data_IF_230619071076
#
_entry.id   IF_230619071076
#
_cell.length_a   1.000
_cell.length_b   1.000
_cell.length_c   1.000
_cell.angle_alpha   90.00
_cell.angle_beta   90.00
_cell.angle_gamma   90.00
#
_symmetry.space_group_name_H-M   'P 1'
#
loop_
_entity.id
_entity.type
_entity.pdbx_description
1 polymer ?
#
# COMPACT_ATOMS: atom_id res chain seq x y z
N UNK A 1 -20.11 16.49 10.46
CA UNK A 1 -19.85 15.14 11.78
C UNK A 1 -19.69 15.02 12.74
N UNK A 2 -18.07 15.86 13.15
CA UNK A 2 -17.26 15.51 14.44
C UNK A 2 -18.14 16.39 15.71
N UNK A 3 -18.60 17.77 15.32
CA UNK A 3 -19.48 18.53 16.09
C UNK A 3 -20.49 17.54 16.55
N UNK A 4 -21.36 16.99 15.78
CA UNK A 4 -22.15 15.97 16.73
C UNK A 4 -21.80 14.80 17.34
N UNK A 5 -20.66 14.45 17.17
CA UNK A 5 -20.38 13.24 17.13
C UNK A 5 -19.95 13.69 19.12
N UNK A 6 -19.49 14.92 18.97
CA UNK A 6 -18.57 15.25 20.25
C UNK A 6 -19.91 15.57 21.25
N UNK A 7 -20.77 16.44 20.95
CA UNK A 7 -22.02 16.78 21.72
C UNK A 7 -22.65 15.41 22.01
N UNK A 8 -22.82 14.27 21.35
CA UNK A 8 -23.28 12.76 21.67
C UNK A 8 -22.44 12.51 22.80
N UNK A 9 -21.06 12.42 22.75
CA UNK A 9 -19.87 12.04 23.44
C UNK A 9 -20.45 12.94 24.68
N UNK A 10 -20.45 13.76 25.12
CA UNK A 10 -20.33 14.99 25.99
C UNK A 10 -21.88 14.43 26.54
N UNK A 11 -23.06 14.15 26.23
CA UNK A 11 -24.25 13.78 26.60
C UNK A 11 -24.02 12.55 27.16
N UNK A 12 -23.76 11.60 26.72
CA UNK A 12 -23.33 9.65 27.39
C UNK A 12 -22.55 10.26 28.22
N UNK A 13 -21.27 11.11 28.54
CA UNK A 13 -20.73 11.33 29.66
C UNK A 13 -21.75 11.79 31.18
N UNK A 14 -22.90 12.95 30.52
CA UNK A 14 -23.69 13.79 31.43
C UNK A 14 -24.49 12.16 31.85
N UNK A 15 -24.97 11.76 31.14
CA UNK A 15 -26.11 10.44 31.73
C UNK A 15 -25.40 9.21 32.73
N UNK A 16 -23.93 8.88 31.95
CA UNK A 16 -23.55 8.21 32.66
C UNK A 16 -23.38 8.60 34.39
N UNK A 17 -22.92 10.02 34.80
CA UNK A 17 -22.65 10.41 36.09
C UNK A 17 -24.56 10.27 36.26
N UNK A 18 -25.30 10.80 35.99
CA UNK A 18 -27.19 11.12 36.20
C UNK A 18 -27.08 9.57 36.51
N UNK A 19 -26.49 8.42 35.96
CA UNK A 19 -27.20 7.04 35.77
C UNK A 19 -26.69 6.83 37.36
N UNK A 20 -25.29 7.09 37.65
CA UNK A 20 -24.30 7.04 39.09
C UNK A 20 -25.05 7.41 40.12
N UNK A 21 -25.97 8.32 39.95
CA UNK A 21 -26.23 9.45 40.62
C UNK A 21 -27.56 8.82 41.62
N UNK A 22 -28.20 8.22 40.48
CA UNK A 22 -29.84 7.62 40.92
C UNK A 22 -29.39 5.93 41.52
N UNK A 23 -27.96 5.76 41.22
CA UNK A 23 -27.45 4.32 41.97
C UNK A 23 -27.62 4.75 43.00
N UNK A 24 -26.75 5.68 43.33
CA UNK A 24 -26.26 5.80 45.11
C UNK A 24 -27.35 6.70 45.87
N UNK A 25 -28.88 7.21 45.12
CA UNK A 25 -29.82 7.35 45.69
C UNK A 25 -30.67 6.37 46.54
N UNK A 26 -30.71 5.34 44.76
CA UNK A 26 -31.26 3.74 45.44
C UNK A 26 -30.89 3.26 46.54
N UNK A 27 -29.68 3.19 47.04
CA UNK A 27 -28.79 2.79 48.10
C UNK A 27 -29.06 3.21 49.23
N UNK A 28 -28.84 4.86 49.27
CA UNK A 28 -29.12 5.42 50.33
C UNK A 28 -31.40 5.23 51.14
N UNK A 29 -31.77 5.24 49.54
CA UNK A 29 -33.22 5.06 50.12
C UNK A 29 -33.49 3.41 50.88
N UNK A 30 -32.76 2.60 49.99
CA UNK A 30 -32.61 1.29 50.71
C UNK A 30 -32.27 1.08 52.18
N UNK A 31 -31.28 1.76 52.43
CA UNK A 31 -30.77 1.70 53.67
C UNK A 31 -31.79 2.44 54.98
N UNK A 32 -32.46 3.59 54.60
CA UNK A 32 -33.04 4.18 55.47
C UNK A 32 -34.77 3.48 55.19
N UNK A 33 -34.79 1.98 54.57
CA UNK A 33 -36.03 1.69 54.42
C UNK A 33 -37.07 2.17 53.68
N UNK A 34 -36.93 3.27 52.80
CA UNK A 34 -37.88 3.74 52.03
C UNK A 34 -37.38 3.32 50.75
N UNK A 35 -38.39 2.03 50.43
CA UNK A 35 -39.06 1.33 49.44
C UNK A 35 -39.22 1.80 48.20
N UNK A 36 -40.54 3.08 48.79
CA UNK A 36 -41.22 3.78 47.15
C UNK A 36 -40.46 4.91 46.46
N UNK A 37 -39.02 5.23 47.22
CA UNK A 37 -38.31 6.07 46.89
C UNK A 37 -37.34 5.52 45.94
N UNK A 38 -36.89 4.58 46.82
CA UNK A 38 -35.59 3.06 46.28
C UNK A 38 -36.06 3.02 44.67
N UNK A 39 -37.55 2.12 43.90
CA UNK A 39 -38.08 1.97 43.18
C UNK A 39 -38.59 3.10 42.17
N UNK A 40 -38.55 4.11 42.52
CA UNK A 40 -38.71 5.16 41.87
C UNK A 40 -37.29 5.77 41.19
N UNK A 41 -36.34 5.78 42.15
CA UNK A 41 -34.97 6.24 41.74
C UNK A 41 -34.46 4.85 40.87
N UNK A 42 -34.58 3.87 40.86
CA UNK A 42 -34.72 2.82 39.96
C UNK A 42 -35.04 2.33 38.51
N UNK A 43 -35.95 2.99 38.89
CA UNK A 43 -37.45 3.36 37.46
C UNK A 43 -36.62 4.49 36.53
N UNK A 44 -35.85 5.84 37.25
CA UNK A 44 -35.63 6.54 36.55
C UNK A 44 -34.12 6.18 35.92
N UNK A 45 -33.15 5.37 36.40
CA UNK A 45 -31.69 4.41 35.98
C UNK A 45 -31.92 3.62 35.26
N UNK A 46 -33.29 3.27 34.86
CA UNK A 46 -33.58 2.07 33.90
C UNK A 46 -33.89 3.10 32.49
N UNK A 47 -34.61 4.10 32.77
CA UNK A 47 -34.69 5.19 31.56
C UNK A 47 -33.46 5.69 31.58
N UNK A 48 -32.50 6.30 32.54
CA UNK A 48 -31.18 7.06 31.85
C UNK A 48 -30.64 5.87 30.50
N UNK A 49 -30.33 4.54 31.30
CA UNK A 49 -29.78 3.29 30.63
C UNK A 49 -30.33 3.34 28.93
N UNK A 50 -31.79 3.34 29.14
CA UNK A 50 -32.06 3.35 27.59
C UNK A 50 -32.03 4.22 26.86
N UNK A 51 -31.77 5.38 27.43
CA UNK A 51 -31.14 6.89 26.42
C UNK A 51 -29.60 6.74 25.97
N UNK A 52 -28.90 5.78 27.31
CA UNK A 52 -27.80 5.75 26.91
C UNK A 52 -27.51 4.66 25.69
N UNK A 53 -28.39 3.64 25.90
CA UNK A 53 -28.03 2.41 24.77
C UNK A 53 -28.63 3.37 23.49
N UNK A 54 -29.31 4.18 22.97
CA UNK A 54 -29.70 4.78 22.01
C UNK A 54 -28.33 5.55 21.64
N UNK A 55 -28.07 6.37 22.54
CA UNK A 55 -27.03 7.48 22.49
C UNK A 55 -25.67 6.55 21.68
N UNK A 56 -25.08 5.53 22.08
CA UNK A 56 -24.32 4.49 21.68
C UNK A 56 -24.37 4.04 19.88
N UNK A 57 -25.69 3.53 20.05
CA UNK A 57 -26.39 3.21 18.73
C UNK A 57 -25.94 4.35 17.41
N UNK A 58 -26.29 5.67 18.06
CA UNK A 58 -26.11 7.22 17.24
C UNK A 58 -24.87 7.05 16.95
N UNK A 59 -23.78 7.12 17.90
CA UNK A 59 -22.68 7.41 18.19
C UNK A 59 -22.09 6.33 17.17
N UNK A 60 -22.44 4.95 16.76
CA UNK A 60 -21.86 4.21 16.05
C UNK A 60 -22.58 4.33 14.76
N UNK A 61 -23.75 4.76 14.36
CA UNK A 61 -24.15 5.56 12.85
C UNK A 61 -23.35 6.27 12.47
N UNK A 62 -22.90 7.52 13.33
CA UNK A 62 -22.51 8.31 13.40
C UNK A 62 -20.74 7.87 12.30
N UNK A 63 -20.25 6.87 13.33
CA UNK A 63 -18.55 6.17 12.88
C UNK A 63 -18.78 5.68 11.40
N UNK A 64 -20.11 4.84 11.05
CA UNK A 64 -20.10 4.15 10.17
C UNK A 64 -20.55 5.41 9.08
N UNK A 65 -21.42 5.89 9.10
CA UNK A 65 -21.39 6.83 8.41
C UNK A 65 -19.99 8.27 7.85
N UNK A 66 -19.51 8.55 8.59
CA UNK A 66 -17.97 8.94 8.57
C UNK A 66 -17.10 8.03 7.84
N UNK A 67 -16.79 6.84 8.01
CA UNK A 67 -16.22 5.62 7.21
C UNK A 67 -16.52 5.99 5.95
N UNK A 68 -17.70 5.84 5.33
CA UNK A 68 -18.87 5.62 3.85
C UNK A 68 -17.97 7.06 3.38
N UNK A 69 -18.13 8.13 3.79
CA UNK A 69 -17.81 9.47 3.44
C UNK A 69 -16.48 9.35 3.17
N UNK A 70 -15.60 9.10 4.07
CA UNK A 70 -14.11 9.18 3.59
C UNK A 70 -13.74 8.20 2.31
N UNK A 71 -14.70 7.01 2.14
CA UNK A 71 -14.55 5.78 1.45
C UNK A 71 -14.91 6.79 0.15
N UNK A 72 -16.03 7.14 0.27
CA UNK A 72 -16.56 7.94 -0.81
C UNK A 72 -15.33 8.95 -1.80
N UNK A 73 -14.87 9.84 -0.66
CA UNK A 73 -13.55 10.80 -0.88
C UNK A 73 -12.17 9.84 -1.87
N UNK A 74 -11.43 9.59 -1.08
CA UNK A 74 -10.94 8.05 -2.10
C UNK A 74 -11.18 7.84 -3.38
N UNK A 75 -12.92 7.41 -3.41
CA UNK A 75 -13.12 7.07 -4.48
C UNK A 75 -13.18 8.09 -5.67
N UNK A 76 -13.47 9.09 -5.03
CA UNK A 76 -13.78 10.07 -6.06
C UNK A 76 -12.09 10.65 -6.59
N UNK A 77 -11.38 10.43 -5.26
CA UNK A 77 -9.80 10.66 -6.09
C UNK A 77 -9.35 10.13 -7.19
N UNK A 78 -9.73 8.65 -6.72
CA UNK A 78 -9.39 7.25 -7.95
C UNK A 78 -9.80 7.80 -9.19
N UNK A 79 -11.28 8.08 -9.04
CA UNK A 79 -12.27 8.04 -10.57
C UNK A 79 -11.16 9.67 -10.95
N UNK A 80 -10.98 10.41 -10.47
CA UNK A 80 -10.07 11.64 -11.18
C UNK A 80 -9.18 11.35 -11.39
N UNK A 81 -8.49 10.63 -11.03
CA UNK A 81 -7.25 10.25 -11.52
C UNK A 81 -6.96 9.08 -12.41
N UNK A 82 -8.13 8.28 -12.85
CA UNK A 82 -8.27 7.49 -13.88
C UNK A 82 -9.01 8.26 -15.21
N UNK A 83 -9.81 9.26 -14.71
CA UNK A 83 -9.96 10.26 -15.87
C UNK A 83 -8.87 11.15 -16.68
N UNK A 84 -7.74 11.52 -15.55
CA UNK A 84 -7.01 12.09 -15.82
C UNK A 84 -5.82 11.45 -16.79
N UNK A 85 -5.53 9.94 -16.51
CA UNK A 85 -4.92 8.62 -17.11
C UNK A 85 -5.63 8.36 -18.01
N UNK A 86 -6.52 7.93 -18.79
CA UNK A 86 -7.63 8.48 -19.60
C UNK A 86 -7.38 9.68 -20.93
N UNK A 87 -7.49 10.39 -20.07
CA UNK A 87 -7.14 11.52 -20.87
C UNK A 87 -5.97 12.23 -21.94
N UNK A 88 -5.02 11.44 -21.24
CA UNK A 88 -3.76 11.64 -21.11
C UNK A 88 -3.18 10.58 -22.17
N UNK A 89 -3.74 9.26 -22.03
CA UNK A 89 -3.67 7.76 -22.69
C UNK A 89 -4.35 8.49 -24.05
N UNK A 90 -5.70 8.83 -24.04
CA UNK A 90 -6.37 9.54 -25.37
C UNK A 90 -5.63 10.72 -26.78
N UNK A 91 -4.59 11.09 -25.50
CA UNK A 91 -3.39 12.20 -26.29
C UNK A 91 -2.63 11.48 -27.35
N UNK A 92 -1.80 10.71 -26.09
CA UNK A 92 -0.83 10.04 -26.25
C UNK A 92 -1.37 8.89 -27.98
N UNK A 93 -2.20 8.39 -27.87
CA UNK A 93 -3.03 7.31 -28.97
C UNK A 93 -3.19 8.57 -30.06
N UNK A 94 -3.42 9.93 -29.72
CA UNK A 94 -3.77 10.79 -31.14
C UNK A 94 -2.36 10.98 -31.64
N UNK A 95 -1.35 11.12 -31.06
CA UNK A 95 0.13 11.45 -30.95
C UNK A 95 0.50 10.06 -31.94
N UNK A 96 0.60 9.52 -31.25
CA UNK A 96 0.90 7.57 -32.52
C UNK A 96 0.11 7.49 -33.48
N UNK A 97 -0.99 8.36 -34.13
CA UNK A 97 -1.57 8.34 -34.99
C UNK A 97 -2.81 7.04 -34.93
N UNK A 98 -3.17 7.44 -34.01
CA UNK A 98 -4.70 5.84 -33.42
C UNK A 98 -3.84 4.83 -34.22
N UNK A 99 -5.46 3.59 -34.56
CA UNK A 99 -5.15 2.72 -35.40
C UNK A 99 -4.22 2.43 -36.19
N UNK A 100 -4.70 4.12 -37.05
CA UNK A 100 -3.80 3.61 -38.66
C UNK A 100 -2.49 4.14 -38.52
N UNK A 101 -1.92 5.01 -37.38
CA UNK A 101 -0.51 5.31 -36.77
C UNK A 101 0.13 3.58 -36.67
N UNK A 102 -0.24 2.66 -35.45
CA UNK A 102 0.16 1.61 -35.31
C UNK A 102 0.54 0.73 -36.66
N UNK A 103 -0.89 0.40 -37.27
CA UNK A 103 -0.89 0.08 -38.84
C UNK A 103 -0.14 -0.07 -39.52
N UNK A 104 0.45 1.40 -39.78
CA UNK A 104 1.83 2.14 -40.69
C UNK A 104 2.85 1.51 -40.23
N UNK A 105 3.33 1.67 -38.75
CA UNK A 105 4.33 1.39 -38.26
C UNK A 105 4.27 -0.49 -38.28
N UNK A 106 3.37 -1.08 -38.38
CA UNK A 106 3.23 -2.65 -37.95
C UNK A 106 4.07 -2.91 -39.95
N UNK A 107 3.36 -2.18 -41.10
CA UNK A 107 3.25 -2.50 -42.65
C UNK A 107 4.68 -1.62 -42.90
N UNK A 108 5.50 -0.86 -42.11
CA UNK A 108 6.84 -0.37 -42.02
C UNK A 108 7.84 -1.40 -41.64
N UNK A 109 7.66 -1.66 -40.70
CA UNK A 109 8.41 -3.02 -39.93
C UNK A 109 8.73 -4.25 -40.84
N UNK A 110 7.51 -4.82 -41.58
CA UNK A 110 7.61 -5.59 -42.31
C UNK A 110 7.98 -5.46 -43.24
N UNK A 111 7.87 -4.44 -43.87
CA UNK A 111 8.72 -3.94 -44.98
C UNK A 111 10.48 -4.22 -44.90
N UNK A 112 10.37 -3.17 -43.85
CA UNK A 112 11.71 -2.99 -43.55
C UNK A 112 12.44 -4.49 -43.50
N UNK A 113 11.75 -5.75 -42.55
CA UNK A 113 12.39 -6.72 -42.48
C UNK A 113 12.32 -7.76 -43.74
N UNK A 114 11.57 -7.26 -44.77
CA UNK A 114 11.56 -7.96 -45.78
C UNK A 114 12.81 -7.78 -46.47
N UNK A 115 13.04 -6.24 -46.38
CA UNK A 115 14.18 -5.90 -47.42
C UNK A 115 15.87 -6.18 -46.83
N UNK A 116 15.58 -5.87 -45.54
CA UNK A 116 16.49 -6.98 -44.46
C UNK A 116 17.30 -8.36 -44.98
N UNK A 117 15.87 -9.24 -45.25
CA UNK A 117 15.88 -10.41 -45.42
C UNK A 117 15.88 -10.67 -46.96
N UNK A 118 15.55 -9.97 -48.00
CA UNK A 118 16.03 -9.56 -49.43
C UNK A 118 17.84 -9.15 -49.41
N UNK A 119 18.17 -8.15 -48.79
CA UNK A 119 19.84 -7.87 -48.61
C UNK A 119 20.88 -8.98 -47.95
N UNK A 120 20.09 -9.71 -47.38
CA UNK A 120 21.31 -10.82 -46.21
C UNK A 120 20.96 -11.77 -47.87
N UNK A 121 19.62 -12.43 -48.04
CA UNK A 121 20.11 -13.39 -49.42
C UNK A 121 20.91 -13.09 -50.89
N UNK A 122 20.56 -11.78 -50.73
CA UNK A 122 21.91 -11.11 -51.69
C UNK A 122 22.88 -11.16 -51.08
N UNK A 123 23.21 -10.67 -50.22
CA UNK A 123 24.84 -10.95 -49.63
C UNK A 123 25.18 -12.67 -49.73
N UNK A 124 24.26 -13.39 -49.41
CA UNK A 124 24.70 -15.05 -49.25
C UNK A 124 24.50 -15.17 -51.03
N UNK A 125 24.00 -15.10 -51.19
CA UNK A 125 24.26 -15.18 -53.49
C UNK A 125 25.40 -14.48 -53.91
N UNK A 126 26.22 -13.74 -53.64
CA UNK A 126 27.42 -13.14 -54.12
C UNK A 126 28.46 -13.42 -53.69
N UNK A 127 28.67 -13.95 -51.97
CA UNK A 127 29.76 -14.78 -51.65
C UNK A 127 30.15 -15.61 -52.20
N UNK A 128 31.71 -16.52 -52.69
CA UNK A 128 31.75 -17.54 -52.89
C UNK A 128 31.98 -18.47 -51.62
N UNK A 129 32.44 -19.93 -52.02
CA UNK A 129 32.44 -20.79 -50.67
C UNK A 129 33.76 -20.55 -50.34
N UNK A 130 34.66 -19.80 -51.23
CA UNK A 130 35.88 -19.39 -50.45
C UNK A 130 36.05 -18.09 -49.63
N UNK A 131 34.84 -16.80 -49.51
CA UNK A 131 34.83 -15.80 -49.31
C UNK A 131 33.81 -16.57 -47.90
N UNK A 132 33.21 -17.35 -47.91
CA UNK A 132 32.77 -17.89 -46.53
C UNK A 132 33.12 -18.65 -45.54
N UNK A 133 34.32 -19.31 -46.24
CA UNK A 133 35.62 -19.73 -45.10
C UNK A 133 36.13 -18.45 -44.11
N UNK A 134 36.74 -17.56 -44.98
CA UNK A 134 37.28 -16.41 -44.87
C UNK A 134 36.97 -15.75 -43.77
N UNK A 135 34.96 -15.30 -43.92
CA UNK A 135 34.61 -14.99 -43.34
C UNK A 135 34.18 -15.71 -41.40
N UNK A 136 34.16 -17.19 -41.71
CA UNK A 136 34.12 -17.90 -40.65
C UNK A 136 34.91 -17.95 -39.83
N UNK A 137 36.65 -17.77 -40.61
CA UNK A 137 37.83 -17.86 -40.22
C UNK A 137 37.97 -16.31 -39.35
N UNK A 138 37.48 -15.27 -39.88
CA UNK A 138 37.41 -13.63 -38.99
C UNK A 138 36.42 -13.85 -37.62
N UNK A 139 35.37 -14.55 -38.14
CA UNK A 139 34.48 -14.39 -36.57
C UNK A 139 35.00 -15.37 -35.86
N UNK A 140 35.88 -16.53 -36.24
CA UNK A 140 36.49 -17.43 -34.98
C UNK A 140 37.84 -16.76 -34.41
N UNK A 141 38.58 -15.94 -35.36
CA UNK A 141 39.41 -14.76 -34.72
C UNK A 141 39.07 -13.92 -33.60
N UNK A 142 37.82 -13.01 -33.89
CA UNK A 142 36.85 -12.06 -33.23
C UNK A 142 36.37 -12.83 -31.73
N UNK A 143 35.93 -14.32 -31.97
CA UNK A 143 35.67 -14.96 -30.56
C UNK A 143 36.71 -15.06 -29.90
N UNK A 144 37.74 -15.64 -30.43
CA UNK A 144 39.37 -15.95 -29.48
C UNK A 144 39.77 -14.64 -29.04
N UNK A 145 38.99 -13.45 -29.55
CA UNK A 145 40.14 -12.19 -29.10
C UNK A 145 38.90 -11.90 -28.13
N UNK A 146 37.52 -11.88 -27.97
CA UNK A 146 36.49 -12.07 -26.96
C UNK A 146 36.70 -12.82 -25.47
N UNK A 147 37.39 -13.93 -25.85
CA UNK A 147 37.17 -15.02 -25.26
C UNK A 147 38.28 -14.93 -24.29
N UNK A 148 39.88 -14.11 -24.64
CA UNK A 148 40.75 -14.00 -23.90
C UNK A 148 39.86 -13.40 -22.66
N UNK A 149 40.46 -14.29 -21.29
CA UNK A 149 39.86 -14.14 -20.12
C UNK A 149 40.74 -12.68 -19.53
N UNK A 150 39.82 -11.86 -19.12
CA UNK A 150 39.77 -10.61 -18.25
C UNK A 150 40.89 -11.39 -16.96
N UNK A 151 41.84 -10.79 -17.12
CA UNK A 151 42.54 -11.90 -15.87
C UNK A 151 42.32 -11.19 -14.60
N UNK A 152 40.76 -11.13 -14.23
CA UNK A 152 40.58 -10.56 -12.79
C UNK A 152 41.37 -11.39 -11.52
N UNK A 153 41.48 -10.38 -10.80
CA UNK A 153 42.69 -11.09 -9.43
C UNK A 153 42.09 -12.39 -8.91
N UNK A 154 42.29 -13.44 -8.23
CA UNK A 154 41.62 -14.59 -7.76
C UNK A 154 41.11 -14.00 -6.82
N UNK A 155 39.66 -14.16 -6.53
CA UNK A 155 38.92 -13.57 -4.96
C UNK A 155 39.44 -14.47 -3.46
N UNK A 156 39.81 -13.33 -2.40
CA UNK A 156 40.62 -13.72 -1.30
C UNK A 156 40.06 -15.17 -0.66
N UNK A 157 40.77 -16.57 -0.90
CA UNK A 157 39.94 -17.37 -0.21
C UNK A 157 40.93 -17.72 1.28
N UNK A 158 39.77 -16.94 2.22
CA UNK A 158 40.11 -17.46 3.27
C UNK A 158 38.73 -17.71 3.70
N UNK A 159 38.37 -18.89 4.31
CA UNK A 159 37.06 -19.14 4.51
C UNK A 159 36.92 -18.46 6.43
N UNK A 160 35.96 -18.04 6.50
CA UNK A 160 35.55 -17.53 7.83
C UNK A 160 35.91 -18.07 9.28
N UNK A 161 36.28 -18.11 10.13
CA UNK A 161 36.28 -19.12 11.40
C UNK A 161 34.90 -19.67 11.46
N UNK A 162 34.96 -20.97 11.60
CA UNK A 162 33.62 -21.64 12.66
C UNK A 162 33.64 -21.34 14.19
N UNK A 163 32.63 -20.19 14.18
CA UNK A 163 32.04 -20.05 15.61
C UNK A 163 31.62 -20.90 16.40
N UNK A 164 32.16 -21.83 17.45
CA UNK A 164 31.63 -22.62 18.21
C UNK A 164 30.87 -22.10 19.06
N UNK A 165 29.56 -22.60 19.65
CA UNK A 165 28.78 -21.80 20.58
C UNK A 165 29.34 -22.02 21.75
N UNK A 166 29.34 -20.78 22.34
CA UNK A 166 29.29 -20.63 23.81
C UNK A 166 27.95 -19.93 24.55
N UNK A 167 26.93 -20.62 25.28
CA UNK A 167 26.00 -20.31 26.06
C UNK A 167 25.27 -18.90 26.30
N UNK A 168 24.12 -18.79 26.27
CA UNK A 168 23.37 -17.68 26.42
C UNK A 168 23.60 -17.19 27.97
N UNK A 169 23.39 -15.76 28.27
CA UNK A 169 23.05 -15.24 28.88
C UNK A 169 21.92 -13.93 28.76
N UNK A 170 20.77 -14.33 28.49
CA UNK A 170 19.48 -13.51 27.95
C UNK A 170 19.50 -12.93 29.33
N UNK A 171 19.90 -11.27 29.05
CA UNK A 171 19.30 -9.95 29.55
C UNK A 171 18.68 -8.70 28.19
N UNK A 172 17.69 -9.29 28.35
CA UNK A 172 16.60 -7.80 27.97
C UNK A 172 16.72 -7.16 29.06
N UNK A 173 16.07 -5.99 28.80
CA UNK A 173 16.24 -4.71 28.34
C UNK A 173 16.28 -3.07 28.65
N UNK A 174 16.92 -2.80 28.71
CA UNK A 174 16.96 -1.07 28.54
C UNK A 174 16.98 0.07 27.15
N UNK A 175 15.84 -0.03 26.79
CA UNK A 175 15.67 1.42 25.95
C UNK A 175 15.47 2.35 26.84
N UNK A 176 16.37 3.03 26.89
CA UNK A 176 16.66 4.91 27.74
C UNK A 176 18.09 5.57 26.85
N UNK A 177 18.16 6.85 25.99
CA UNK A 177 17.65 8.02 25.98
C UNK A 177 17.71 8.86 24.79
N UNK A 178 16.92 9.53 24.59
CA UNK A 178 17.40 11.13 24.31
C UNK A 178 18.71 11.76 24.21
N UNK A 179 19.20 12.17 22.97
CA UNK A 179 20.08 13.07 23.04
C UNK A 179 19.63 14.19 21.71
N UNK A 180 19.04 15.51 21.98
CA UNK A 180 18.94 16.62 21.22
C UNK A 180 19.05 18.22 22.06
N UNK A 181 20.39 18.45 22.46
CA UNK A 181 19.73 19.62 23.19
C UNK A 181 20.80 20.17 22.16
N UNK A 182 20.25 21.77 21.87
CA UNK A 182 20.42 22.93 20.74
C UNK A 182 21.40 23.38 21.01
N UNK A 183 22.28 23.85 20.32
CA UNK A 183 22.50 25.99 20.53
C UNK A 183 22.78 26.22 18.86
#
# INVERSE_FOLDING_TARGET
>A
MKNQRDKLQQYRKRITILTDRETAIAKECLALNDRKRALLALRRKKYQESLLDKTDAQLAQLEQLTGQVEFALVQKDVLFGLQQGTQVLNTIHKEMGGIEGVERLMGESEEARAYQEEVSQMLQGNLSTQDEEDVEDELEALRQEIAEPVHLPAPPTKEPPKREPVLEQQQEPEVQTRTALPA
#
